data_IF_963206380529
#
_entry.id   IF_963206380529
#
_cell.length_a   1.000
_cell.length_b   1.000
_cell.length_c   1.000
_cell.angle_alpha   90.00
_cell.angle_beta   90.00
_cell.angle_gamma   90.00
#
_symmetry.space_group_name_H-M   'P 1'
#
loop_
_entity.id
_entity.type
_entity.pdbx_description
1 polymer ?
#
# COMPACT_ATOMS: atom_id res chain seq x y z
N UNK A 1 4.57 2.14 29.57
CA UNK A 1 5.84 2.54 28.95
C UNK A 1 5.39 3.32 27.93
N UNK A 2 6.68 4.30 27.15
CA UNK A 2 6.06 5.20 26.14
C UNK A 2 5.50 4.24 24.81
N UNK A 3 4.79 4.56 24.16
CA UNK A 3 4.05 3.47 22.74
C UNK A 3 4.19 4.36 21.71
N UNK A 4 5.48 5.15 21.46
CA UNK A 4 6.33 6.16 20.54
C UNK A 4 5.64 7.57 20.91
N UNK A 5 6.25 8.41 19.81
CA UNK A 5 6.29 9.75 20.06
C UNK A 5 5.39 10.47 18.31
N UNK A 6 4.80 11.52 18.91
CA UNK A 6 4.20 12.04 17.14
C UNK A 6 5.38 13.36 16.98
N UNK A 7 6.59 12.39 16.47
CA UNK A 7 7.38 13.45 15.65
C UNK A 7 8.03 12.85 14.89
N UNK A 8 9.28 12.92 14.26
CA UNK A 8 10.44 12.16 13.40
C UNK A 8 10.54 10.73 13.94
N UNK A 9 9.86 9.90 14.41
CA UNK A 9 10.19 8.66 15.04
C UNK A 9 10.10 7.63 14.86
N UNK A 10 10.12 6.55 14.50
CA UNK A 10 9.37 5.25 14.60
C UNK A 10 8.99 4.81 15.93
N UNK A 11 8.44 3.19 16.00
CA UNK A 11 7.83 2.84 16.85
C UNK A 11 8.42 1.41 17.71
N UNK A 12 8.36 1.27 18.70
CA UNK A 12 9.02 0.33 19.65
C UNK A 12 8.49 -0.95 19.28
N UNK A 13 9.31 -2.31 19.44
CA UNK A 13 8.13 -3.57 18.94
C UNK A 13 7.21 -3.44 19.95
N UNK A 14 7.01 -3.44 21.55
CA UNK A 14 6.03 -3.86 21.99
C UNK A 14 4.75 -3.13 21.31
N UNK A 15 4.70 -1.51 20.93
CA UNK A 15 3.71 -0.80 19.98
C UNK A 15 3.00 -2.35 18.85
N UNK A 16 4.20 -2.11 17.98
CA UNK A 16 3.82 -3.50 17.41
C UNK A 16 2.96 -4.47 17.31
N UNK A 17 3.66 -5.13 18.50
CA UNK A 17 3.00 -6.25 18.92
C UNK A 17 1.36 -5.96 19.48
N UNK A 18 1.32 -4.71 20.28
CA UNK A 18 -0.13 -4.52 21.10
C UNK A 18 -1.33 -4.10 19.63
N UNK A 19 -0.97 -3.52 18.85
CA UNK A 19 -1.63 -3.17 17.70
C UNK A 19 -1.93 -4.11 16.92
N UNK A 20 -0.92 -5.39 16.61
CA UNK A 20 -0.89 -6.79 15.72
C UNK A 20 -1.81 -7.55 16.99
N UNK A 21 -1.99 -7.74 18.07
CA UNK A 21 -2.35 -8.53 19.08
C UNK A 21 -3.90 -8.08 18.97
N UNK A 22 -4.16 -6.35 19.34
CA UNK A 22 -5.30 -5.99 18.85
C UNK A 22 -6.39 -6.60 17.56
N UNK A 23 -5.61 -6.05 16.84
CA UNK A 23 -6.05 -6.32 15.40
C UNK A 23 -6.43 -8.47 14.91
N UNK A 24 -5.45 -9.48 16.06
CA UNK A 24 -5.75 -10.58 15.86
C UNK A 24 -7.12 -10.78 16.60
N UNK A 25 -7.09 -10.39 17.79
CA UNK A 25 -8.06 -10.72 18.86
C UNK A 25 -9.55 -9.77 18.50
N UNK A 26 -9.86 -8.80 17.81
CA UNK A 26 -11.18 -8.43 17.12
C UNK A 26 -11.65 -8.62 15.85
N UNK A 27 -10.39 -8.56 14.92
CA UNK A 27 -10.89 -8.56 13.68
C UNK A 27 -11.09 -10.52 12.94
N UNK A 28 -12.17 -10.32 11.73
CA UNK A 28 -12.34 -11.40 11.06
C UNK A 28 -11.39 -11.69 9.84
N UNK A 29 -10.18 -12.13 10.03
CA UNK A 29 -9.09 -11.80 8.91
C UNK A 29 -9.38 -13.56 8.34
N UNK A 30 -9.53 -13.10 6.71
CA UNK A 30 -9.33 -14.52 5.90
C UNK A 30 -7.77 -14.82 5.66
N UNK A 31 -7.25 -13.51 5.44
CA UNK A 31 -5.96 -13.46 4.60
C UNK A 31 -5.01 -12.04 5.14
N UNK A 32 -4.27 -11.50 4.75
CA UNK A 32 -3.11 -10.51 5.25
C UNK A 32 -2.64 -10.16 4.31
N UNK A 33 -2.88 -9.11 3.71
CA UNK A 33 -1.92 -7.78 2.57
C UNK A 33 -0.65 -7.01 3.95
N UNK A 34 0.63 -7.28 3.48
CA UNK A 34 1.65 -7.35 3.88
C UNK A 34 2.85 -6.33 3.23
N UNK A 35 2.70 -5.00 3.17
CA UNK A 35 3.47 -4.39 1.78
C UNK A 35 4.79 -3.69 2.29
N UNK A 36 5.67 -4.60 3.35
CA UNK A 36 6.81 -3.62 3.72
C UNK A 36 7.42 -2.62 4.66
N UNK A 37 8.54 -2.20 4.52
CA UNK A 37 8.91 -1.08 5.19
C UNK A 37 8.99 -1.64 6.75
N UNK A 38 9.86 -2.14 6.93
CA UNK A 38 10.09 -3.15 8.42
C UNK A 38 11.05 -2.32 9.17
N UNK A 39 12.21 -1.95 8.65
CA UNK A 39 13.34 -1.62 8.92
C UNK A 39 13.75 -0.14 9.26
N UNK A 40 14.08 0.18 10.29
CA UNK A 40 13.47 2.03 11.07
C UNK A 40 14.09 2.84 10.05
N UNK A 41 13.69 4.48 10.11
CA UNK A 41 14.23 5.37 9.75
C UNK A 41 15.78 6.26 9.57
N UNK A 42 16.51 5.17 10.25
CA UNK A 42 18.23 5.21 10.96
C UNK A 42 18.96 4.89 9.76
N UNK A 43 18.63 5.20 8.67
CA UNK A 43 19.34 5.16 6.99
C UNK A 43 20.50 5.01 7.17
N UNK A 44 21.18 6.12 7.95
CA UNK A 44 22.32 6.51 7.94
C UNK A 44 23.64 5.44 8.59
N UNK A 45 22.77 4.45 9.49
CA UNK A 45 23.49 3.39 10.09
C UNK A 45 22.77 2.04 9.84
N UNK A 46 22.65 1.70 9.03
CA UNK A 46 21.94 0.48 8.95
C UNK A 46 23.10 -1.14 7.80
N UNK A 47 23.21 -1.89 8.38
CA UNK A 47 23.75 -3.26 7.82
C UNK A 47 22.86 -4.60 7.74
N UNK A 48 22.94 -5.24 6.43
CA UNK A 48 22.12 -5.88 5.94
C UNK A 48 21.42 -6.84 7.30
N UNK A 49 22.68 -7.37 8.21
CA UNK A 49 22.72 -7.58 9.51
C UNK A 49 21.63 -7.54 10.29
N UNK A 50 21.18 -5.74 10.53
CA UNK A 50 20.44 -5.00 11.03
C UNK A 50 18.85 -5.27 10.10
N UNK A 51 18.74 -5.51 8.87
CA UNK A 51 17.52 -5.42 7.90
C UNK A 51 17.37 -6.95 7.95
N UNK A 52 17.99 -8.10 7.99
CA UNK A 52 17.51 -8.91 8.40
C UNK A 52 17.07 -9.63 9.97
N UNK A 53 17.78 -8.85 10.95
CA UNK A 53 16.95 -9.42 12.27
C UNK A 53 15.81 -8.55 11.89
N UNK A 54 15.63 -7.03 11.77
CA UNK A 54 13.96 -6.62 11.55
C UNK A 54 13.40 -7.74 11.19
N UNK A 55 13.42 -7.98 9.97
CA UNK A 55 12.50 -9.28 9.23
C UNK A 55 12.31 -10.16 10.01
N UNK A 56 13.57 -10.70 10.32
CA UNK A 56 13.29 -11.93 11.22
C UNK A 56 12.22 -11.91 12.29
N UNK A 57 12.35 -10.75 13.25
CA UNK A 57 11.79 -10.25 14.36
C UNK A 57 10.14 -9.94 14.00
N UNK A 58 9.80 -9.46 12.93
CA UNK A 58 8.42 -8.80 12.38
C UNK A 58 7.91 -10.14 12.05
N UNK A 59 8.86 -11.13 11.20
CA UNK A 59 8.03 -12.29 10.66
C UNK A 59 7.98 -13.36 12.11
N UNK A 60 8.74 -13.40 12.81
CA UNK A 60 8.22 -14.14 13.77
C UNK A 60 6.65 -13.52 15.00
N UNK A 61 7.08 -12.35 14.95
CA UNK A 61 6.01 -11.94 15.83
C UNK A 61 4.63 -12.42 14.96
N UNK A 62 4.70 -11.31 14.10
CA UNK A 62 3.23 -12.08 12.93
C UNK A 62 3.17 -13.56 12.89
N UNK A 63 3.82 -14.69 12.56
CA UNK A 63 3.73 -15.85 13.11
C UNK A 63 2.86 -16.36 13.95
N UNK A 64 3.38 -15.42 15.33
CA UNK A 64 2.80 -16.56 16.72
C UNK A 64 1.72 -15.73 16.62
N UNK A 65 1.08 -14.17 16.35
CA UNK A 65 0.10 -13.23 16.52
C UNK A 65 -1.11 -14.00 15.46
N UNK A 66 -0.76 -14.34 14.58
CA UNK A 66 -2.29 -14.85 13.55
C UNK A 66 -1.47 -16.11 12.80
N UNK A 67 -1.76 -16.98 13.74
CA UNK A 67 -1.75 -19.02 13.84
C UNK A 67 -2.48 -19.49 12.02
N UNK A 68 -1.91 -19.91 11.66
CA UNK A 68 -2.60 -20.16 10.29
C UNK A 68 -3.43 -19.58 9.27
N UNK A 69 -2.72 -18.19 9.38
CA UNK A 69 -3.17 -17.26 8.27
C UNK A 69 -2.33 -16.76 7.34
N UNK A 70 -2.40 -16.89 5.89
CA UNK A 70 -1.70 -16.48 4.86
C UNK A 70 -1.40 -15.00 5.11
N UNK A 71 -0.18 -14.62 5.14
CA UNK A 71 0.40 -13.29 4.64
C UNK A 71 0.95 -13.42 2.93
N UNK A 72 0.29 -12.15 2.06
CA UNK A 72 0.95 -11.52 0.92
C UNK A 72 1.10 -10.65 0.71
N UNK A 73 2.98 -10.53 1.15
CA UNK A 73 3.98 -9.68 1.16
C UNK A 73 3.96 -8.99 0.07
N UNK A 74 4.99 -7.81 0.11
CA UNK A 74 5.82 -6.86 -1.20
C UNK A 74 6.71 -6.11 -0.35
N UNK A 75 7.45 -6.44 -0.79
CA UNK A 75 9.07 -5.66 -0.75
C UNK A 75 9.05 -4.17 -0.87
N UNK A 76 8.75 -3.24 0.45
CA UNK A 76 9.21 -1.90 0.54
C UNK A 76 11.00 -1.52 0.29
N UNK A 77 10.72 0.21 0.64
CA UNK A 77 11.93 0.80 0.11
C UNK A 77 13.27 0.81 1.27
N UNK A 78 12.79 0.43 2.74
CA UNK A 78 13.49 0.26 3.34
C UNK A 78 14.32 -1.09 3.72
N UNK A 79 13.93 -2.02 3.04
CA UNK A 79 14.02 -3.68 3.22
C UNK A 79 15.94 -3.62 3.09
N UNK A 80 16.23 -3.14 1.79
CA UNK A 80 17.29 -2.88 1.36
C UNK A 80 18.30 -2.41 2.65
N UNK A 81 19.65 -2.66 2.13
CA UNK A 81 20.84 -1.58 3.07
C UNK A 81 21.98 -1.77 1.36
N UNK A 82 22.10 -0.47 1.33
CA UNK A 82 21.84 0.63 1.73
C UNK A 82 20.04 1.19 1.61
N UNK A 83 19.55 1.82 2.23
CA UNK A 83 17.80 1.99 1.82
C UNK A 83 17.81 2.23 0.42
N UNK A 84 16.62 1.99 -0.01
CA UNK A 84 16.53 2.45 -1.78
C UNK A 84 16.88 1.57 -2.77
N UNK A 85 18.22 1.21 -2.18
CA UNK A 85 18.89 0.32 -3.24
C UNK A 85 18.86 -0.69 -3.83
N UNK A 86 17.67 -0.98 -4.70
CA UNK A 86 17.49 -2.37 -5.24
C UNK A 86 18.45 -2.97 -6.85
N UNK A 87 19.55 -3.41 -6.66
CA UNK A 87 20.48 -3.62 -7.65
C UNK A 87 19.33 -4.55 -9.02
N UNK A 88 19.73 -4.02 -9.99
CA UNK A 88 19.07 -4.52 -11.08
C UNK A 88 20.58 -5.99 -12.08
N UNK A 89 20.49 -6.89 -12.95
CA UNK A 89 21.38 -7.63 -13.13
C UNK A 89 22.22 -6.82 -13.93
N UNK A 90 22.07 -5.54 -14.38
CA UNK A 90 23.23 -4.75 -15.03
C UNK A 90 24.24 -4.52 -14.05
N UNK A 91 24.06 -4.19 -12.66
CA UNK A 91 24.98 -3.60 -12.07
C UNK A 91 25.96 -5.00 -11.33
N UNK A 92 26.91 -4.96 -11.56
CA UNK A 92 27.98 -5.87 -11.57
C UNK A 92 28.47 -5.63 -9.92
N UNK A 93 28.67 -4.55 -9.42
CA UNK A 93 29.49 -4.47 -8.33
C UNK A 93 28.18 -4.89 -6.92
N UNK A 94 26.94 -5.02 -6.95
CA UNK A 94 26.40 -5.28 -5.77
C UNK A 94 24.87 -6.60 -6.33
N UNK A 95 24.82 -7.32 -5.22
CA UNK A 95 23.45 -8.08 -5.57
C UNK A 95 22.40 -7.90 -4.19
N UNK A 96 21.39 -8.31 -4.47
CA UNK A 96 20.21 -8.28 -3.35
C UNK A 96 19.56 -9.59 -2.85
N UNK A 97 20.60 -10.97 -3.12
CA UNK A 97 20.30 -12.64 -3.13
C UNK A 97 20.08 -12.12 -1.56
N UNK A 98 21.25 -11.75 -1.02
CA UNK A 98 21.11 -11.63 0.57
C UNK A 98 19.53 -11.37 1.14
N UNK A 99 18.92 -10.63 0.77
CA UNK A 99 17.88 -10.19 1.00
C UNK A 99 16.17 -11.15 0.59
N UNK A 100 16.84 -11.44 -0.45
CA UNK A 100 15.28 -12.24 -1.70
C UNK A 100 14.83 -13.75 -1.28
N UNK A 101 16.25 -13.93 -0.72
CA UNK A 101 16.72 -15.53 -0.17
C UNK A 101 15.45 -15.47 1.02
N UNK A 102 15.65 -14.48 2.20
CA UNK A 102 15.52 -14.62 3.13
C UNK A 102 13.79 -14.04 3.08
N UNK A 103 13.69 -13.01 2.55
CA UNK A 103 11.98 -13.03 1.87
C UNK A 103 11.42 -14.06 1.79
N UNK A 104 11.56 -14.99 0.58
CA UNK A 104 11.40 -16.14 -0.07
C UNK A 104 11.09 -17.15 1.17
N UNK A 105 12.30 -17.36 2.10
CA UNK A 105 11.96 -18.47 3.26
C UNK A 105 10.87 -18.20 4.14
N UNK A 106 10.73 -16.51 4.01
CA UNK A 106 9.66 -16.03 5.52
C UNK A 106 8.32 -16.07 5.19
N UNK A 107 8.21 -15.81 3.82
CA UNK A 107 7.20 -15.71 2.81
C UNK A 107 6.50 -16.87 2.88
N UNK A 108 7.10 -17.85 2.70
CA UNK A 108 7.06 -19.63 2.67
C UNK A 108 6.38 -19.61 4.05
N UNK A 109 7.18 -19.70 4.79
CA UNK A 109 6.73 -19.62 5.79
C UNK A 109 5.57 -19.17 6.88
N UNK A 110 5.19 -17.93 6.16
CA UNK A 110 3.96 -17.28 6.58
C UNK A 110 2.45 -17.78 5.52
N UNK A 111 3.05 -18.97 4.46
CA UNK A 111 1.83 -19.56 3.87
C UNK A 111 2.20 -19.62 2.24
N UNK A 112 2.82 -18.68 1.92
CA UNK A 112 2.68 -18.87 0.77
C UNK A 112 3.01 -19.82 -0.21
N UNK A 113 3.07 -20.44 -0.91
CA UNK A 113 3.40 -21.88 -1.58
C UNK A 113 4.76 -21.58 -2.03
N UNK A 114 5.30 -22.47 -2.27
CA UNK A 114 6.87 -22.41 -2.18
C UNK A 114 6.95 -22.62 -3.98
N UNK A 115 5.79 -22.98 -4.69
CA UNK A 115 6.32 -22.62 -6.02
C UNK A 115 6.65 -21.02 -6.30
N UNK A 116 5.99 -19.88 -5.73
CA UNK A 116 6.55 -18.76 -5.63
C UNK A 116 8.05 -17.87 -5.10
N UNK A 117 8.75 -18.74 -4.66
CA UNK A 117 10.01 -18.57 -4.36
C UNK A 117 11.14 -18.73 -5.35
N UNK A 118 10.91 -18.78 -6.72
CA UNK A 118 11.45 -18.48 -7.87
C UNK A 118 11.24 -17.40 -8.30
N UNK A 119 10.64 -16.78 -8.14
CA UNK A 119 10.20 -15.56 -9.04
C UNK A 119 10.36 -14.10 -7.76
N UNK A 120 10.30 -14.74 -6.29
CA UNK A 120 10.38 -13.62 -5.18
C UNK A 120 12.29 -13.65 -5.86
N UNK A 121 12.96 -14.60 -5.44
CA UNK A 121 14.30 -14.78 -4.96
C UNK A 121 15.00 -14.08 -6.54
N UNK A 122 14.24 -14.23 -7.85
CA UNK A 122 14.24 -13.49 -8.72
C UNK A 122 14.46 -12.15 -9.06
N UNK A 123 13.16 -11.77 -8.66
CA UNK A 123 12.85 -9.95 -8.32
C UNK A 123 12.40 -9.68 -7.23
N UNK A 124 11.83 -10.68 -6.37
CA UNK A 124 10.97 -9.49 -4.86
C UNK A 124 9.88 -9.64 -5.20
N UNK A 125 9.23 -10.19 -6.65
CA UNK A 125 7.67 -10.26 -6.80
C UNK A 125 7.33 -11.82 -7.32
N UNK A 126 5.37 -11.86 -7.10
CA UNK A 126 5.55 -12.94 -7.63
C UNK A 126 3.97 -13.18 -7.37
N UNK A 127 3.23 -14.16 -8.34
CA UNK A 127 1.90 -14.55 -8.37
C UNK A 127 1.86 -15.64 -7.49
N UNK A 128 0.18 -15.82 -6.93
CA UNK A 128 -0.42 -16.82 -6.60
C UNK A 128 -1.75 -16.77 -6.50
N UNK A 129 -2.69 -18.04 -6.18
CA UNK A 129 -3.75 -18.07 -6.02
C UNK A 129 -4.37 -17.52 -4.28
N UNK A 130 -5.01 -16.20 -4.29
CA UNK A 130 -5.54 -16.65 -2.88
C UNK A 130 -6.92 -17.31 -2.74
N UNK A 131 -7.96 -17.43 -3.86
CA UNK A 131 -8.63 -18.41 -3.29
C UNK A 131 -9.33 -18.73 -4.84
N UNK A 132 -10.01 -19.72 -5.07
CA UNK A 132 -10.72 -20.18 -6.41
C UNK A 132 -11.19 -18.84 -7.09
N UNK A 133 -10.64 -18.62 -8.63
CA UNK A 133 -11.56 -17.16 -9.35
C UNK A 133 -10.40 -15.82 -8.55
N UNK A 134 -9.63 -15.95 -7.56
CA UNK A 134 -8.77 -14.75 -7.17
C UNK A 134 -7.25 -14.91 -7.68
N UNK A 135 -6.42 -14.24 -8.37
CA UNK A 135 -5.22 -13.92 -8.18
C UNK A 135 -4.63 -13.20 -7.55
N UNK A 136 -3.76 -13.20 -6.85
CA UNK A 136 -2.89 -12.06 -6.18
C UNK A 136 -1.61 -11.75 -7.14
N UNK A 137 -1.24 -10.72 -7.37
CA UNK A 137 -0.01 -9.93 -7.99
C UNK A 137 0.56 -8.89 -7.35
N UNK A 138 1.88 -9.69 -6.60
CA UNK A 138 2.36 -8.65 -5.87
C UNK A 138 4.29 -8.21 -6.22
N UNK A 139 3.94 -6.97 -6.87
CA UNK A 139 4.87 -6.37 -7.24
C UNK A 139 6.07 -5.51 -6.35
N UNK A 140 7.46 -5.43 -7.03
CA UNK A 140 8.70 -4.76 -6.25
C UNK A 140 8.49 -3.55 -6.74
N UNK A 141 8.10 -2.47 -6.30
CA UNK A 141 7.90 -0.73 -6.60
C UNK A 141 8.96 -1.15 -6.48
N UNK A 142 10.35 -0.99 -5.87
CA UNK A 142 11.37 -0.52 -6.14
C UNK A 142 12.25 -0.35 -7.08
N UNK A 143 11.65 -1.14 -8.53
CA UNK A 143 11.68 -0.88 -10.01
C UNK A 143 11.15 -0.09 -10.58
N UNK A 144 10.31 0.67 -10.02
CA UNK A 144 10.00 2.20 -10.27
C UNK A 144 10.44 3.51 -9.57
N UNK A 145 10.87 3.34 -8.41
CA UNK A 145 11.14 4.29 -7.45
C UNK A 145 12.64 5.36 -8.12
N UNK A 146 11.84 6.51 -7.96
CA UNK A 146 12.93 7.68 -8.35
C UNK A 146 14.12 7.50 -7.51
N UNK A 147 14.06 7.38 -5.84
CA UNK A 147 14.89 6.77 -5.22
C UNK A 147 16.04 5.77 -5.31
N UNK A 148 15.71 4.79 -6.20
CA UNK A 148 16.38 3.68 -6.77
C UNK A 148 17.98 4.11 -7.96
N UNK A 149 18.61 4.85 -7.02
CA UNK A 149 19.80 5.26 -7.90
C UNK A 149 20.42 4.20 -9.08
N UNK A 150 20.21 2.57 -8.85
CA UNK A 150 20.61 1.81 -9.18
C UNK A 150 19.80 1.70 -10.87
N UNK A 151 18.57 2.22 -11.13
CA UNK A 151 17.83 2.76 -12.14
C UNK A 151 18.35 3.58 -13.46
N UNK A 152 19.46 4.80 -12.88
CA UNK A 152 20.05 5.57 -13.77
C UNK A 152 21.09 4.52 -14.72
N UNK A 153 21.76 3.30 -14.35
CA UNK A 153 22.03 2.50 -15.60
C UNK A 153 21.09 1.94 -16.63
N UNK A 154 20.21 1.98 -16.29
CA UNK A 154 18.71 1.61 -17.12
C UNK A 154 17.70 1.08 -16.47
N UNK A 155 16.84 2.04 -16.23
CA UNK A 155 15.37 2.32 -16.05
C UNK A 155 14.50 1.06 -16.96
N UNK A 156 14.67 0.79 -18.04
CA UNK A 156 13.93 0.28 -18.61
C UNK A 156 13.20 -1.49 -18.17
N UNK A 157 12.09 -1.47 -17.91
CA UNK A 157 11.57 -2.28 -17.28
C UNK A 157 12.31 -3.70 -16.48
N UNK A 158 12.81 -2.75 -15.19
CA UNK A 158 14.08 -3.59 -14.45
C UNK A 158 13.44 -5.29 -14.03
N UNK A 159 14.17 -6.18 -14.67
CA UNK A 159 13.91 -7.91 -14.86
C UNK A 159 12.21 -7.95 -15.17
N UNK A 160 11.71 -7.33 -16.15
CA UNK A 160 11.42 -7.36 -17.04
C UNK A 160 9.71 -7.64 -16.27
N UNK A 161 9.71 -6.42 -14.91
CA UNK A 161 8.45 -7.20 -14.23
C UNK A 161 7.20 -6.64 -14.90
N UNK A 162 6.89 -5.85 -15.53
CA UNK A 162 5.93 -5.26 -16.30
C UNK A 162 5.56 -6.30 -17.34
N UNK A 163 6.60 -6.85 -18.42
CA UNK A 163 6.25 -7.81 -19.28
C UNK A 163 5.66 -9.03 -18.36
N UNK A 164 6.19 -9.17 -17.49
CA UNK A 164 5.53 -10.43 -16.50
C UNK A 164 4.39 -10.13 -16.20
N UNK A 165 4.30 -8.87 -15.34
CA UNK A 165 2.83 -8.94 -15.06
C UNK A 165 2.04 -8.93 -15.89
N UNK A 166 2.28 -8.12 -17.50
CA UNK A 166 1.33 -8.48 -18.53
C UNK A 166 0.99 -9.76 -18.82
N UNK A 167 1.88 -10.78 -18.87
CA UNK A 167 1.66 -12.28 -18.90
C UNK A 167 0.67 -12.86 -17.83
N UNK A 168 0.77 -12.88 -16.62
CA UNK A 168 -0.05 -13.17 -15.73
C UNK A 168 -1.59 -12.16 -15.80
N UNK A 169 -1.60 -11.55 -16.24
CA UNK A 169 -3.08 -10.63 -16.42
C UNK A 169 -3.39 -11.17 -17.45
N UNK A 170 -3.06 -11.35 -18.49
CA UNK A 170 -3.75 -11.92 -19.50
C UNK A 170 -3.96 -13.48 -19.58
N UNK A 171 -3.02 -14.01 -18.47
CA UNK A 171 -3.11 -15.39 -18.14
C UNK A 171 -4.77 -15.72 -17.10
N UNK A 172 -4.98 -15.08 -16.60
CA UNK A 172 -6.15 -14.79 -15.42
C UNK A 172 -7.30 -14.28 -16.65
N UNK A 173 -7.47 -13.26 -17.32
CA UNK A 173 -8.08 -13.01 -18.36
C UNK A 173 -8.90 -14.30 -18.92
N UNK A 174 -7.66 -15.02 -19.67
CA UNK A 174 -8.36 -16.06 -20.28
C UNK A 174 -8.45 -17.15 -19.54
N UNK A 175 -8.22 -17.18 -18.06
CA UNK A 175 -8.87 -18.09 -17.03
C UNK A 175 -10.14 -17.56 -15.79
N UNK A 176 -10.51 -16.36 -16.24
CA UNK A 176 -11.72 -15.72 -15.56
C UNK A 176 -11.36 -15.50 -14.30
N UNK A 177 -10.18 -15.40 -13.52
CA UNK A 177 -9.57 -15.24 -13.06
C UNK A 177 -9.85 -13.46 -12.63
N UNK A 178 -9.92 -13.32 -11.16
CA UNK A 178 -9.90 -11.65 -10.79
C UNK A 178 -8.41 -11.74 -10.35
N UNK A 179 -8.28 -10.33 -10.50
CA UNK A 179 -6.89 -9.85 -9.97
C UNK A 179 -6.86 -8.96 -8.81
N UNK A 180 -6.18 -8.93 -7.57
CA UNK A 180 -5.72 -8.53 -6.64
C UNK A 180 -4.28 -7.94 -7.24
N UNK A 181 -3.57 -6.38 -7.04
CA UNK A 181 -2.55 -6.22 -7.06
C UNK A 181 -1.91 -5.31 -5.55
N UNK A 182 -0.92 -5.99 -5.12
CA UNK A 182 -0.19 -5.32 -4.09
C UNK A 182 1.10 -4.70 -4.31
N UNK A 183 1.82 -3.33 -3.62
CA UNK A 183 2.90 -3.25 -3.73
C UNK A 183 3.32 -2.08 -2.90
N UNK A 184 4.42 -2.03 -2.59
CA UNK A 184 4.87 -0.80 -1.30
C UNK A 184 4.66 0.65 -2.06
N UNK A 185 4.99 1.27 -2.66
CA UNK A 185 5.14 2.46 -3.62
C UNK A 185 3.78 2.44 -4.19
N UNK A 186 3.11 3.93 -4.49
CA UNK A 186 2.00 3.74 -5.21
C UNK A 186 2.47 4.17 -6.60
N UNK A 187 2.06 3.74 -7.50
CA UNK A 187 2.18 3.81 -9.14
C UNK A 187 2.69 5.82 -9.32
N UNK A 188 2.15 6.63 -9.14
CA UNK A 188 2.02 7.94 -8.61
C UNK A 188 3.14 8.76 -7.95
N UNK A 189 4.01 7.66 -7.69
CA UNK A 189 4.98 7.74 -6.94
C UNK A 189 6.72 7.30 -7.83
N UNK A 190 5.92 6.64 -8.94
CA UNK A 190 6.85 6.33 -10.05
C UNK A 190 7.75 7.04 -11.24
N UNK A 191 8.77 6.62 -11.16
CA UNK A 191 9.61 7.27 -12.49
C UNK A 191 8.13 7.16 -13.87
N UNK A 192 8.19 8.18 -14.54
CA UNK A 192 7.31 8.80 -15.52
C UNK A 192 7.02 7.11 -16.53
N UNK A 193 7.92 6.82 -17.08
CA UNK A 193 7.97 5.82 -18.10
C UNK A 193 7.52 4.62 -17.46
N UNK A 194 7.75 4.45 -16.11
CA UNK A 194 6.87 2.90 -15.54
C UNK A 194 5.83 3.41 -15.14
N UNK A 195 5.12 4.50 -14.49
CA UNK A 195 3.91 5.30 -14.63
C UNK A 195 3.34 4.98 -15.37
N UNK A 196 3.30 5.42 -16.63
CA UNK A 196 2.88 5.85 -17.71
C UNK A 196 2.34 3.95 -18.47
N UNK A 197 3.39 3.32 -18.33
CA UNK A 197 2.96 2.04 -18.98
C UNK A 197 2.32 1.13 -17.85
N UNK A 198 2.46 1.42 -16.07
CA UNK A 198 1.62 0.55 -15.63
C UNK A 198 0.44 1.44 -15.57
N UNK A 199 -0.09 2.44 -16.05
CA UNK A 199 -1.38 2.82 -16.28
C UNK A 199 -2.25 2.05 -17.47
N UNK A 200 -1.55 2.30 -18.52
CA UNK A 200 -1.61 1.29 -19.84
C UNK A 200 -2.41 0.26 -19.83
N UNK A 201 -1.23 -0.56 -18.72
CA UNK A 201 -1.84 -2.18 -18.27
C UNK A 201 -2.82 -1.99 -17.73
N UNK A 202 -3.13 -1.11 -16.55
CA UNK A 202 -4.20 -1.00 -15.58
C UNK A 202 -5.50 -0.86 -16.41
N UNK A 203 -5.23 0.14 -17.21
CA UNK A 203 -6.69 0.01 -18.62
C UNK A 203 -6.42 -0.70 -19.27
N UNK A 204 -6.02 -1.39 -19.76
CA UNK A 204 -6.24 -2.67 -20.55
C UNK A 204 -7.09 -3.70 -19.51
N UNK A 205 -6.49 -4.00 -18.72
CA UNK A 205 -6.89 -5.14 -17.85
C UNK A 205 -8.32 -4.84 -16.85
N UNK A 206 -8.47 -3.46 -16.93
CA UNK A 206 -9.54 -3.16 -15.73
C UNK A 206 -11.11 -3.86 -15.83
N UNK A 207 -11.42 -4.46 -16.19
CA UNK A 207 -11.87 -5.97 -16.21
C UNK A 207 -11.77 -6.95 -15.25
N UNK A 208 -10.77 -6.90 -14.99
CA UNK A 208 -10.34 -8.48 -14.10
C UNK A 208 -9.23 -7.85 -13.16
N UNK A 209 -8.92 -6.48 -12.82
CA UNK A 209 -8.50 -5.95 -11.49
C UNK A 209 -9.66 -5.48 -10.56
N UNK A 210 -9.70 -6.24 -9.52
CA UNK A 210 -11.05 -5.96 -8.60
C UNK A 210 -9.96 -4.64 -7.45
N UNK A 211 -9.02 -4.70 -7.92
CA UNK A 211 -8.15 -3.86 -6.54
C UNK A 211 -7.05 -3.79 -6.16
N UNK A 212 -6.41 -2.54 -5.75
CA UNK A 212 -5.08 -2.25 -6.52
C UNK A 212 -5.10 -1.76 -4.42
N UNK A 213 -3.85 -2.32 -4.14
CA UNK A 213 -3.59 -2.02 -2.52
C UNK A 213 -2.01 -1.77 -2.57
N UNK A 214 -1.65 -0.30 -2.08
CA UNK A 214 -0.46 0.15 -1.96
C UNK A 214 0.25 0.72 -0.48
N UNK A 215 1.07 1.25 0.06
CA UNK A 215 1.52 1.87 1.28
C UNK A 215 2.50 2.70 0.79
N UNK A 216 3.58 3.31 2.04
CA UNK A 216 4.94 4.17 1.59
C UNK A 216 4.18 5.62 2.22
N UNK A 217 3.52 6.01 1.75
CA UNK A 217 2.97 7.65 1.83
C UNK A 217 2.99 7.86 3.40
N UNK A 218 2.57 6.67 4.41
CA UNK A 218 1.90 6.63 5.57
C UNK A 218 0.89 7.25 6.04
N UNK A 219 0.24 8.57 5.06
CA UNK A 219 -1.23 8.88 5.32
C UNK A 219 -2.09 7.49 4.66
N UNK A 220 -3.57 8.13 5.07
CA UNK A 220 -4.79 7.25 4.75
C UNK A 220 -4.95 7.77 2.89
N UNK A 221 -4.76 7.26 1.71
CA UNK A 221 -5.20 7.93 0.73
C UNK A 221 -5.22 6.64 0.15
N UNK A 222 -6.13 7.32 -0.83
CA UNK A 222 -6.71 6.29 -2.55
C UNK A 222 -6.34 7.44 -3.72
N UNK A 223 -6.38 6.62 -5.08
CA UNK A 223 -6.11 7.10 -5.96
C UNK A 223 -7.47 6.45 -7.01
N UNK A 224 -7.71 7.55 -7.55
CA UNK A 224 -8.81 7.08 -8.65
C UNK A 224 -7.70 6.70 -10.18
N UNK A 225 -7.84 5.81 -10.44
CA UNK A 225 -7.31 5.79 -12.27
C UNK A 225 -8.43 5.80 -13.09
N UNK A 226 -8.37 6.60 -14.32
CA UNK A 226 -9.09 6.80 -15.22
C UNK A 226 -8.77 6.52 -16.71
N UNK A 227 -10.28 6.10 -17.49
CA UNK A 227 -9.38 5.89 -18.73
C UNK A 227 -8.87 6.52 -19.60
N UNK A 228 -7.93 6.22 -20.26
CA UNK A 228 -6.59 7.01 -21.00
C UNK A 228 -7.24 7.70 -22.24
N UNK A 229 -8.20 7.66 -22.41
CA UNK A 229 -8.74 8.46 -23.92
C UNK A 229 -9.11 9.98 -23.21
N UNK A 230 -10.44 9.71 -22.54
CA UNK A 230 -10.86 11.25 -22.12
C UNK A 230 -10.33 11.11 -20.97
N UNK A 231 -9.75 10.46 -19.83
CA UNK A 231 -9.88 10.62 -18.67
C UNK A 231 -10.90 10.85 -17.78
N UNK A 232 -12.18 10.48 -17.73
CA UNK A 232 -13.66 11.10 -17.32
C UNK A 232 -13.77 9.74 -16.75
N UNK A 233 -13.47 8.38 -17.66
CA UNK A 233 -14.37 7.49 -16.87
C UNK A 233 -13.68 6.94 -15.76
N UNK A 234 -14.19 6.13 -14.70
CA UNK A 234 -13.31 6.03 -13.57
C UNK A 234 -12.97 4.64 -14.14
N UNK A 235 -11.68 3.69 -13.69
CA UNK A 235 -11.82 2.27 -14.24
C UNK A 235 -11.23 1.09 -12.90
N UNK A 236 -10.62 1.72 -12.28
CA UNK A 236 -9.80 1.15 -10.60
C UNK A 236 -9.72 2.22 -9.70
N UNK A 237 -9.41 1.68 -8.48
CA UNK A 237 -9.19 2.04 -7.44
C UNK A 237 -7.46 1.85 -6.83
N UNK A 238 -6.90 2.52 -6.15
CA UNK A 238 -5.48 1.93 -5.74
C UNK A 238 -5.53 2.70 -4.22
N UNK A 239 -6.03 2.06 -3.58
CA UNK A 239 -6.05 1.98 -1.65
C UNK A 239 -4.43 2.34 -1.48
N UNK A 240 -4.03 3.22 -0.73
CA UNK A 240 -2.65 3.45 0.00
C UNK A 240 -3.21 3.62 1.42
N UNK A 241 -2.70 2.88 2.07
CA UNK A 241 -3.43 2.40 3.37
C UNK A 241 -2.16 2.70 4.31
N UNK A 242 -2.50 3.44 5.49
CA UNK A 242 -1.91 3.99 6.09
C UNK A 242 -0.87 3.94 7.33
N UNK A 243 -0.29 4.34 7.40
CA UNK A 243 1.53 3.69 8.67
C UNK A 243 1.25 2.74 9.62
N UNK A 244 1.53 1.90 10.00
CA UNK A 244 1.64 1.17 11.55
C UNK A 244 2.28 2.13 12.35
N UNK A 245 3.50 2.95 11.71
CA UNK A 245 4.69 3.85 12.29
C UNK A 245 4.28 4.90 12.67
N UNK A 246 4.35 6.13 13.26
CA UNK A 246 4.22 7.21 13.34
C UNK A 246 4.90 8.13 12.77
N UNK A 247 6.08 7.35 11.88
CA UNK A 247 6.97 8.56 11.41
C UNK A 247 5.93 9.12 9.83
N UNK A 248 6.06 10.23 9.96
CA UNK A 248 6.36 11.68 10.83
C UNK A 248 4.64 12.01 11.58
N UNK A 249 4.83 12.25 12.28
CA UNK A 249 3.59 13.13 12.86
C UNK A 249 2.25 12.15 13.26
N UNK A 250 1.97 10.83 13.05
CA UNK A 250 0.99 10.59 13.02
C UNK A 250 0.33 9.46 14.08
N UNK A 251 -0.77 9.17 14.15
CA UNK A 251 -1.21 8.01 15.52
C UNK A 251 -0.18 6.84 14.41
N UNK A 252 -0.22 5.64 15.03
CA UNK A 252 0.14 3.99 14.84
C UNK A 252 -1.06 3.68 13.97
N UNK A 253 -1.73 2.95 12.99
CA UNK A 253 -2.99 2.68 12.52
C UNK A 253 -2.78 1.09 11.40
N UNK A 254 -3.57 0.75 11.59
CA UNK A 254 -3.99 0.17 10.52
C UNK A 254 -5.52 -0.17 9.38
N UNK A 255 -5.38 -1.12 8.45
CA UNK A 255 -7.23 -1.54 7.70
C UNK A 255 -7.50 -2.57 7.57
N UNK A 256 -8.22 -2.34 7.17
CA UNK A 256 -9.47 -3.77 7.22
C UNK A 256 -10.30 -3.67 6.28
N UNK A 257 -10.01 -4.59 4.95
CA UNK A 257 -10.99 -4.63 4.07
C UNK A 257 -12.06 -5.56 4.14
N UNK A 258 -13.42 -4.97 3.44
CA UNK A 258 -14.10 -6.17 3.21
C UNK A 258 -14.49 -6.17 1.85
N UNK A 259 -14.10 -7.58 1.96
CA UNK A 259 -13.68 -7.84 0.51
C UNK A 259 -15.12 -8.57 -0.13
N UNK A 260 -15.50 -8.60 -1.78
CA UNK A 260 -16.92 -9.79 -1.95
C UNK A 260 -16.19 -10.83 -2.11
N UNK A 261 -17.25 -12.02 -1.48
CA UNK A 261 -16.97 -12.94 -0.54
C UNK A 261 -16.22 -14.35 -1.69
N UNK A 262 -16.56 -15.50 -1.25
CA UNK A 262 -15.54 -16.72 -2.11
C UNK A 262 -16.49 -17.60 -2.23
N UNK A 263 -17.68 -17.23 -3.23
CA UNK A 263 -18.81 -18.07 -4.32
C UNK A 263 -18.41 -18.07 -5.79
N UNK A 264 -19.23 -18.49 -6.40
CA UNK A 264 -18.98 -19.04 -7.96
C UNK A 264 -19.58 -17.13 -8.24
N UNK A 265 -19.00 -16.30 -9.45
CA UNK A 265 -18.89 -15.20 -9.67
C UNK A 265 -18.84 -14.22 -9.13
N UNK A 266 -17.89 -14.21 -7.36
CA UNK A 266 -17.81 -13.47 -6.63
C UNK A 266 -16.97 -12.16 -7.83
N UNK A 267 -17.20 -10.92 -7.50
CA UNK A 267 -16.63 -10.26 -8.02
C UNK A 267 -15.25 -9.45 -7.64
N UNK A 268 -14.84 -10.37 -5.83
CA UNK A 268 -14.02 -9.57 -5.40
C UNK A 268 -12.97 -8.46 -5.11
N UNK A 269 -14.45 -7.39 -5.60
CA UNK A 269 -14.28 -5.92 -4.89
C UNK A 269 -14.04 -5.41 -3.15
N UNK A 270 -13.44 -4.46 -3.59
CA UNK A 270 -13.63 -4.05 -2.17
C UNK A 270 -14.97 -3.83 -2.01
N UNK A 271 -15.97 -4.17 -0.72
CA UNK A 271 -17.27 -3.40 -0.69
C UNK A 271 -16.88 -2.67 0.32
N UNK A 272 -16.15 -2.69 1.61
CA UNK A 272 -16.30 -1.49 2.76
C UNK A 272 -14.37 -1.71 2.68
N UNK A 273 -14.14 -0.36 3.63
CA UNK A 273 -13.06 -0.75 4.60
C UNK A 273 -12.69 -0.19 5.84
N UNK A 274 -12.42 -0.02 6.73
CA UNK A 274 -12.47 0.75 8.11
C UNK A 274 -10.91 0.53 8.85
N UNK A 275 -10.50 1.65 9.48
CA UNK A 275 -9.53 2.27 9.67
C UNK A 275 -9.20 2.10 11.37
N UNK A 276 -8.40 1.55 12.05
CA UNK A 276 -8.16 1.64 13.45
C UNK A 276 -7.27 2.17 13.77
N UNK A 277 -6.97 3.10 14.60
CA UNK A 277 -5.34 3.84 15.13
C UNK A 277 -5.63 4.26 16.55
N UNK A 278 -3.98 4.01 17.31
CA UNK A 278 -3.92 3.94 18.26
C UNK A 278 -3.88 5.30 18.87
N UNK A 279 -4.59 6.19 19.88
CA UNK A 279 -4.73 7.19 20.05
C UNK A 279 -3.36 7.15 20.84
N UNK A 280 -2.25 7.94 20.15
CA UNK A 280 -0.76 7.84 20.98
C UNK A 280 -1.01 8.59 22.34
N UNK A 281 -1.65 10.33 22.17
CA UNK A 281 -1.60 11.36 23.53
C UNK A 281 -2.87 10.47 23.94
N UNK A 282 -3.40 10.02 24.60
CA UNK A 282 -4.19 9.46 25.23
C UNK A 282 -3.11 7.89 25.90
N UNK A 283 -3.07 7.39 24.96
CA UNK A 283 -2.28 6.33 25.49
C UNK A 283 -0.89 6.48 26.48
N UNK A 284 -0.04 7.58 26.07
CA UNK A 284 0.83 7.85 26.83
C UNK A 284 0.76 8.77 27.87
N UNK A 285 -1.00 9.54 27.89
CA UNK A 285 -0.55 10.50 29.08
C UNK A 285 -1.70 9.42 30.36
N UNK A 286 -2.24 8.44 29.95
CA UNK A 286 -2.70 7.08 31.04
C UNK A 286 -2.24 5.96 31.06
N UNK A 287 -0.53 5.65 30.21
CA UNK A 287 0.19 5.13 30.26
C UNK A 287 -0.85 3.33 29.63
N UNK A 288 -1.97 3.40 29.07
CA UNK A 288 -2.81 2.35 28.79
C UNK A 288 -2.76 2.38 27.14
N UNK A 289 -2.46 0.94 26.77
CA UNK A 289 -3.22 1.15 24.98
C UNK A 289 -4.71 1.35 24.70
N UNK A 290 -4.95 2.59 24.18
CA UNK A 290 -6.06 3.05 23.20
C UNK A 290 -6.40 3.09 22.06
N UNK A 291 -7.06 2.07 21.60
CA UNK A 291 -7.86 2.04 20.19
C UNK A 291 -8.83 2.44 20.15
N UNK A 292 -8.99 3.20 18.46
CA UNK A 292 -9.80 3.73 18.38
C UNK A 292 -10.53 3.10 16.77
N UNK A 293 -11.85 2.71 16.76
CA UNK A 293 -12.50 2.86 15.17
C UNK A 293 -12.27 4.25 14.85
N UNK A 294 -11.21 4.45 13.55
CA UNK A 294 -11.24 5.81 13.25
C UNK A 294 -12.19 5.89 12.67
N UNK A 295 -12.54 5.52 11.22
CA UNK A 295 -14.09 5.45 10.80
C UNK A 295 -14.19 4.21 9.49
N UNK A 296 -15.32 3.79 9.34
CA UNK A 296 -15.67 3.14 8.34
C UNK A 296 -16.29 4.15 7.01
N UNK A 297 -15.54 3.34 5.82
CA UNK A 297 -15.69 4.56 4.62
C UNK A 297 -17.05 5.23 4.35
N UNK A 298 -17.64 4.10 3.73
CA UNK A 298 -19.12 4.16 3.67
C UNK A 298 -19.97 5.19 4.55
N UNK A 299 -20.04 5.03 5.64
CA UNK A 299 -20.51 5.58 6.33
C UNK A 299 -20.14 6.92 6.62
N UNK A 300 -18.80 7.39 6.77
CA UNK A 300 -17.87 8.59 7.03
C UNK A 300 -18.25 9.49 5.64
N UNK A 301 -18.01 8.73 4.48
CA UNK A 301 -18.05 10.08 3.03
C UNK A 301 -19.83 9.31 2.59
N UNK A 302 -20.60 8.73 3.62
CA UNK A 302 -22.09 8.42 2.88
C UNK A 302 -22.06 7.94 1.45
N UNK A 303 -21.57 7.20 1.05
CA UNK A 303 -20.99 6.10 0.41
C UNK A 303 -21.85 4.80 -0.53
N UNK A 304 -23.19 4.57 -0.95
CA UNK A 304 -23.22 3.33 -1.39
C UNK A 304 -22.56 2.23 -1.67
N UNK A 305 -21.37 2.33 -2.55
CA UNK A 305 -20.22 1.47 -2.57
C UNK A 305 -19.25 1.81 -3.09
N UNK A 306 -18.04 1.07 -3.02
CA UNK A 306 -16.70 1.36 -3.52
C UNK A 306 -16.31 1.47 -4.79
N UNK A 307 -17.00 1.30 -5.68
CA UNK A 307 -16.48 1.01 -6.95
C UNK A 307 -15.70 2.20 -7.81
N UNK A 308 -15.19 2.27 -8.84
CA UNK A 308 -14.72 3.29 -9.30
C UNK A 308 -15.69 5.17 -9.15
N UNK A 309 -16.83 4.50 -10.05
CA UNK A 309 -17.89 5.56 -10.23
C UNK A 309 -18.45 6.47 -8.73
N UNK A 310 -18.23 5.71 -7.73
CA UNK A 310 -18.63 6.40 -6.62
C UNK A 310 -17.82 7.37 -5.62
N UNK A 311 -16.19 6.68 -5.87
CA UNK A 311 -15.23 7.43 -5.47
C UNK A 311 -15.04 8.49 -6.29
N UNK A 312 -15.53 8.27 -7.77
CA UNK A 312 -15.48 9.74 -8.88
C UNK A 312 -16.70 10.52 -8.14
N UNK A 313 -17.79 10.01 -7.67
CA UNK A 313 -18.64 11.34 -7.32
C UNK A 313 -18.94 11.38 -5.80
N UNK A 314 -17.84 10.89 -5.20
CA UNK A 314 -17.26 11.52 -3.71
C UNK A 314 -16.21 13.05 -4.47
N UNK A 315 -14.94 12.49 -5.47
CA UNK A 315 -14.46 13.86 -5.80
C UNK A 315 -15.06 15.18 -6.41
N UNK A 316 -16.37 14.45 -7.64
CA UNK A 316 -16.90 15.61 -7.93
C UNK A 316 -17.71 16.49 -7.14
N UNK A 317 -18.06 15.70 -5.65
CA UNK A 317 -18.65 16.37 -4.36
C UNK A 317 -17.79 17.42 -3.76
N UNK A 318 -16.50 16.37 -3.74
CA UNK A 318 -15.21 17.68 -2.96
C UNK A 318 -15.00 18.82 -3.87
N UNK A 319 -14.66 18.47 -5.03
CA UNK A 319 -14.35 19.88 -6.21
C UNK A 319 -15.32 20.90 -5.88
N UNK A 320 -16.54 20.74 -5.73
CA UNK A 320 -17.75 21.88 -5.53
C UNK A 320 -17.45 22.45 -4.38
N UNK A 321 -17.28 21.82 -3.27
CA UNK A 321 -17.13 22.30 -1.82
C UNK A 321 -15.64 22.06 -0.93
N UNK A 322 -14.88 22.75 -1.79
CA UNK A 322 -13.54 22.07 -1.73
C UNK A 322 -13.04 22.43 0.52
N UNK A 323 -13.59 23.67 0.24
CA UNK A 323 -13.60 24.13 1.81
C UNK A 323 -14.54 23.74 2.55
N UNK A 324 -15.36 22.39 2.27
CA UNK A 324 -16.45 21.72 3.33
C UNK A 324 -15.93 21.40 4.00
N UNK A 325 -17.02 20.95 4.57
CA UNK A 325 -16.81 19.66 6.32
C UNK A 325 -16.16 18.22 5.72
N UNK A 326 -17.07 17.63 4.38
CA UNK A 326 -16.13 16.50 3.89
C UNK A 326 -15.21 16.45 3.62
N UNK A 327 -14.32 17.68 2.99
CA UNK A 327 -13.02 18.20 2.69
C UNK A 327 -12.48 17.85 4.28
N UNK A 328 -12.46 18.83 5.13
CA UNK A 328 -12.30 19.04 6.43
C UNK A 328 -12.07 17.27 7.19
N UNK A 329 -13.22 16.39 6.86
CA UNK A 329 -13.22 14.81 7.91
C UNK A 329 -12.27 14.40 7.08
N UNK A 330 -12.12 14.02 5.37
CA UNK A 330 -11.13 13.35 4.57
C UNK A 330 -9.67 13.79 5.32
N UNK A 331 -9.16 14.80 5.45
CA UNK A 331 -8.54 16.03 6.01
C UNK A 331 -7.76 15.07 7.28
N UNK A 332 -8.80 14.76 8.04
CA UNK A 332 -8.48 14.62 9.30
C UNK A 332 -8.10 12.80 9.25
N UNK A 333 -9.03 11.85 8.55
CA UNK A 333 -8.27 10.79 8.23
C UNK A 333 -7.02 10.54 7.64
N UNK A 334 -6.73 11.30 6.42
CA UNK A 334 -5.39 11.12 5.78
C UNK A 334 -4.46 11.50 6.90
N UNK A 335 -4.47 12.24 8.08
CA UNK A 335 -3.56 12.62 8.99
C UNK A 335 -3.82 11.54 9.78
N UNK A 336 -4.51 10.52 9.61
CA UNK A 336 -4.59 9.65 11.29
C UNK A 336 -5.78 10.16 12.54
N UNK A 337 -6.33 10.81 12.70
CA UNK A 337 -6.36 11.62 13.24
C UNK A 337 -5.51 12.81 14.08
N UNK A 338 -4.87 12.84 13.40
CA UNK A 338 -3.18 13.95 13.90
C UNK A 338 -3.33 15.18 13.83
N UNK A 339 -3.18 16.24 14.97
CA UNK A 339 -4.19 17.04 15.23
C UNK A 339 -2.94 18.32 15.59
N UNK A 340 -1.94 18.80 14.72
CA UNK A 340 -0.87 19.49 15.77
C UNK A 340 -1.70 21.00 15.57
N UNK A 341 -2.83 21.42 15.60
CA UNK A 341 -3.26 22.71 15.37
C UNK A 341 -2.89 23.29 14.35
N UNK A 342 -2.22 23.03 13.08
CA UNK A 342 -2.67 23.39 11.73
C UNK A 342 -3.91 23.08 11.24
N UNK A 343 -4.22 23.97 10.43
CA UNK A 343 -5.41 23.48 9.82
C UNK A 343 -4.90 23.60 8.21
N UNK A 344 -5.40 22.53 7.43
CA UNK A 344 -5.19 22.62 5.95
C UNK A 344 -6.10 23.51 5.28
N UNK A 345 -5.64 24.46 4.87
CA UNK A 345 -6.30 25.60 4.10
C UNK A 345 -6.65 25.58 2.83
N UNK A 346 -7.30 26.32 1.75
CA UNK A 346 -7.18 25.66 0.53
C UNK A 346 -6.46 25.21 -0.36
N UNK A 347 -5.22 26.22 -0.45
CA UNK A 347 -4.41 25.91 -1.29
C UNK A 347 -3.85 24.10 -0.39
N UNK A 348 -3.51 23.30 0.25
CA UNK A 348 -3.20 21.90 1.32
C UNK A 348 -4.46 21.26 0.63
N UNK A 349 -5.97 21.79 0.61
CA UNK A 349 -6.79 21.04 0.20
C UNK A 349 -7.38 20.83 -1.06
N UNK A 350 -6.69 22.20 -2.14
CA UNK A 350 -6.78 21.35 -3.25
C UNK A 350 -5.54 20.16 -3.77
N UNK A 351 -4.34 20.84 -3.00
CA UNK A 351 -2.96 19.68 -3.58
C UNK A 351 -3.92 18.07 -3.09
N UNK A 352 -4.34 17.79 -1.49
CA UNK A 352 -4.99 16.80 -1.33
C UNK A 352 -5.90 16.20 -2.49
N UNK A 353 -6.75 16.79 -2.95
CA UNK A 353 -7.51 16.77 -3.75
C UNK A 353 -6.86 16.06 -5.09
N UNK A 354 -5.83 17.13 -5.46
CA UNK A 354 -5.40 16.78 -6.90
C UNK A 354 -4.34 15.19 -6.76
N UNK A 355 -4.11 14.84 -5.61
CA UNK A 355 -3.33 13.14 -5.10
C UNK A 355 -4.20 12.67 -5.24
N UNK A 356 -5.39 12.81 -5.32
CA UNK A 356 -6.67 11.28 -5.37
C UNK A 356 -7.02 11.15 -7.01
N UNK A 357 -6.42 12.27 -7.54
CA UNK A 357 -7.11 12.10 -9.28
C UNK A 357 -5.79 12.08 -9.94
N UNK A 358 -4.27 12.15 -9.17
CA UNK A 358 -2.88 11.60 -9.65
C UNK A 358 -2.89 10.61 -9.87
N UNK A 359 -2.85 9.78 -11.00
CA UNK A 359 -2.89 8.50 -11.17
C UNK A 359 -1.18 8.10 -11.59
N UNK A 360 -0.93 8.85 -12.67
CA UNK A 360 0.31 8.84 -13.33
C UNK A 360 1.14 10.26 -12.56
N UNK A 361 2.26 9.63 -12.09
CA UNK A 361 3.64 10.55 -12.16
C UNK A 361 3.87 11.92 -13.58
N UNK A 362 4.32 13.17 -13.46
CA UNK A 362 4.32 13.90 -13.76
C UNK A 362 3.57 14.36 -15.04
N UNK A 363 2.33 13.61 -14.37
CA UNK A 363 0.95 14.52 -15.41
C UNK A 363 0.59 15.56 -14.97
N UNK A 364 1.29 16.85 -15.73
CA UNK A 364 0.71 18.29 -15.57
C UNK A 364 -1.30 18.65 -15.48
N UNK A 365 -1.60 17.83 -16.18
CA UNK A 365 -3.34 18.25 -16.34
C UNK A 365 -4.10 17.42 -15.29
N UNK A 366 -3.31 16.51 -14.53
CA UNK A 366 -4.37 15.65 -13.93
C UNK A 366 -5.47 16.23 -12.91
N UNK A 367 -4.98 17.81 -12.89
CA UNK A 367 -5.80 18.45 -11.45
C UNK A 367 -6.37 19.83 -12.54
N UNK A 368 -5.99 19.88 -13.94
CA UNK A 368 -6.84 20.85 -14.54
C UNK A 368 -8.10 21.63 -14.27
N UNK A 369 -9.05 20.00 -13.60
CA UNK A 369 -10.12 20.44 -13.47
C UNK A 369 -10.80 20.55 -12.04
N UNK A 370 -9.84 21.13 -11.55
CA UNK A 370 -9.45 21.37 -9.42
C UNK A 370 -10.06 22.58 -10.16
N UNK A 371 -10.75 23.46 -9.53
CA UNK A 371 -10.76 24.90 -9.16
C UNK A 371 -9.57 25.48 -8.46
N UNK A 372 -9.44 26.76 -8.28
CA UNK A 372 -8.53 27.63 -7.93
C UNK A 372 -8.94 28.29 -6.89
#
# INVERSE_FOLDING_TARGET
MMEGDLHNCDIPYWTAEAILQYASALEKIDFIYYTGDLPPHNVWNQSREQQLYSLKTINELLAKTFPNKTFYSAVGNHEAAPCNLFPTPNVRSDNISWLYQVLADNWIKLGLPNDTRKSIEHGGFYTTIIRPGLRLISLNMNYCSWENFWLFINSTDPLDQLQWMIQWLQYAEDHEEKVHIIGHIPPKQCLASFSWNFNKIINRYENIIAGQFYAHTHNDEFVINYDEIDQQRPISMAYITPSLTTFSNLNPGYRVYKIDGNYPGSSYWVLDHRTVIMNLTATNLYNQTIFIDEYDVRNAYNMENLFPNDWHNLIEKLKNDIDGSLMGLIYQYYTKSYANGNQCDHNCRRGLLCDFITYRSEDSHACDLIPY
#
